data_IF_690772262147
#
_entry.id   IF_690772262147
#
_cell.length_a   1.000
_cell.length_b   1.000
_cell.length_c   1.000
_cell.angle_alpha   90.00
_cell.angle_beta   90.00
_cell.angle_gamma   90.00
#
_symmetry.space_group_name_H-M   'P 1'
#
loop_
_entity.id
_entity.type
_entity.pdbx_description
1 polymer ?
#
# COMPACT_ATOMS: atom_id res chain seq x y z
N UNK A 1 29.61 -22.66 26.72
CA UNK A 1 28.28 -22.47 26.88
C UNK A 1 27.81 -22.07 25.42
N UNK A 2 26.58 -22.11 24.66
CA UNK A 2 26.45 -21.88 23.22
C UNK A 2 25.71 -20.57 23.11
N UNK A 3 25.80 -19.80 22.46
CA UNK A 3 25.21 -18.48 22.32
C UNK A 3 23.77 -18.84 21.12
N UNK A 4 23.07 -18.42 21.63
CA UNK A 4 21.76 -18.61 20.73
C UNK A 4 21.47 -17.77 20.05
N UNK A 5 21.84 -17.08 18.54
CA UNK A 5 20.95 -16.06 18.12
C UNK A 5 19.87 -16.05 17.97
N UNK A 6 18.93 -14.91 18.35
CA UNK A 6 17.57 -14.64 18.00
C UNK A 6 17.70 -13.86 16.57
N UNK A 7 16.90 -14.19 15.43
CA UNK A 7 16.99 -12.90 14.95
C UNK A 7 15.37 -12.43 14.53
N UNK A 8 15.21 -11.48 15.25
CA UNK A 8 13.99 -10.73 15.69
C UNK A 8 13.53 -10.47 14.18
N UNK A 9 13.80 -9.62 13.04
CA UNK A 9 13.48 -9.39 12.00
C UNK A 9 12.84 -10.91 11.10
N UNK A 10 13.52 -12.28 11.41
CA UNK A 10 12.57 -12.94 10.90
C UNK A 10 11.37 -13.53 11.31
N UNK A 11 11.59 -13.44 12.34
CA UNK A 11 10.00 -13.43 13.30
C UNK A 11 8.95 -12.39 12.94
N UNK A 12 9.22 -11.14 12.92
CA UNK A 12 8.50 -9.85 12.24
C UNK A 12 7.84 -10.08 10.80
N UNK A 13 9.13 -10.41 10.19
CA UNK A 13 8.77 -10.86 8.59
C UNK A 13 7.79 -11.88 8.24
N UNK A 14 7.85 -13.04 9.43
CA UNK A 14 7.07 -14.21 9.12
C UNK A 14 5.68 -14.15 9.90
N UNK A 15 5.64 -13.50 10.62
CA UNK A 15 4.24 -12.97 11.25
C UNK A 15 3.08 -11.60 10.19
N UNK A 16 4.12 -11.14 9.54
CA UNK A 16 3.77 -10.45 8.67
C UNK A 16 3.24 -10.85 7.30
N UNK A 17 3.75 -12.09 6.84
CA UNK A 17 3.53 -12.92 6.14
C UNK A 17 2.49 -14.05 6.12
N UNK A 18 1.72 -14.78 7.30
CA UNK A 18 0.85 -14.44 7.73
C UNK A 18 -0.41 -14.17 7.78
N UNK A 19 0.13 -12.65 8.13
CA UNK A 19 -1.29 -11.61 7.65
C UNK A 19 -1.17 -11.40 6.57
N UNK A 20 -0.70 -10.90 5.61
CA UNK A 20 -0.37 -10.70 4.14
C UNK A 20 -1.45 -11.73 3.62
N UNK A 21 -1.38 -13.42 3.88
CA UNK A 21 -1.60 -14.34 3.23
C UNK A 21 -3.53 -14.21 3.73
N UNK A 22 -3.39 -13.69 5.12
CA UNK A 22 -5.16 -13.87 5.35
C UNK A 22 -6.07 -12.55 5.02
N UNK A 23 -5.12 -11.49 4.62
CA UNK A 23 -6.02 -10.00 4.12
C UNK A 23 -6.04 -10.32 2.53
N UNK A 24 -5.22 -10.94 1.81
CA UNK A 24 -5.42 -12.11 0.77
C UNK A 24 -6.34 -12.76 0.84
N UNK A 25 -6.79 -13.47 1.69
CA UNK A 25 -7.77 -14.56 1.36
C UNK A 25 -9.02 -13.85 1.57
N UNK A 26 -9.03 -12.70 2.73
CA UNK A 26 -10.61 -11.72 2.79
C UNK A 26 -10.81 -11.22 1.52
N UNK A 27 -10.02 -10.42 0.77
CA UNK A 27 -10.42 -9.92 -0.57
C UNK A 27 -10.47 -11.09 -1.44
N UNK A 28 -9.69 -11.86 -1.88
CA UNK A 28 -10.08 -13.12 -3.02
C UNK A 28 -11.56 -13.92 -2.69
N UNK A 29 -11.91 -13.56 -0.91
CA UNK A 29 -13.31 -14.06 -0.91
C UNK A 29 -14.29 -13.11 -1.68
N UNK A 30 -13.90 -11.62 -1.24
CA UNK A 30 -14.99 -10.92 -1.86
C UNK A 30 -14.73 -10.75 -3.95
N UNK A 31 -13.84 -11.33 -4.24
CA UNK A 31 -13.37 -11.06 -5.46
C UNK A 31 -12.96 -9.71 -6.16
N UNK A 32 -11.89 -8.76 -4.61
CA UNK A 32 -11.35 -7.73 -4.77
C UNK A 32 -10.24 -7.32 -5.07
N UNK A 33 -9.89 -7.56 -6.38
CA UNK A 33 -8.72 -7.06 -7.28
C UNK A 33 -7.62 -5.92 -5.88
N UNK A 34 -6.63 -6.17 -5.71
CA UNK A 34 -5.86 -5.31 -5.03
C UNK A 34 -4.27 -4.62 -5.33
N UNK A 35 -3.91 -3.27 -5.29
CA UNK A 35 -3.10 -2.84 -5.92
C UNK A 35 -2.56 -2.06 -5.05
N UNK A 36 -0.73 -2.40 -4.35
CA UNK A 36 -0.22 -1.77 -3.87
C UNK A 36 0.79 -0.54 -4.42
N UNK A 37 0.31 0.70 -4.48
CA UNK A 37 0.62 1.82 -5.42
C UNK A 37 2.23 2.43 -4.22
N UNK A 38 3.55 1.91 -4.99
CA UNK A 38 4.70 2.64 -4.63
C UNK A 38 5.67 3.46 -5.52
N UNK A 39 6.23 4.64 -4.55
CA UNK A 39 7.03 5.30 -5.00
C UNK A 39 8.08 6.28 -4.22
N UNK A 40 8.68 6.87 -4.91
CA UNK A 40 9.30 8.02 -4.26
C UNK A 40 8.60 9.21 -3.11
N UNK A 41 8.69 10.22 -2.40
CA UNK A 41 7.88 10.77 -1.97
C UNK A 41 7.97 12.02 -3.17
N UNK A 42 6.66 12.41 -3.36
CA UNK A 42 6.11 13.26 -4.36
C UNK A 42 6.27 12.89 -5.99
N UNK A 43 6.44 11.88 -6.08
CA UNK A 43 6.14 10.93 -7.35
C UNK A 43 4.83 11.05 -7.96
N UNK A 44 4.14 11.42 -7.30
CA UNK A 44 2.50 11.66 -8.14
C UNK A 44 1.43 10.75 -7.77
N UNK A 45 1.53 9.53 -6.66
CA UNK A 45 0.54 8.89 -6.30
C UNK A 45 -0.81 9.23 -6.02
N UNK A 46 -0.85 9.89 -5.04
CA UNK A 46 -1.92 10.77 -4.57
C UNK A 46 -2.52 11.65 -5.97
N UNK A 47 -1.70 12.05 -6.70
CA UNK A 47 -2.52 12.76 -7.71
C UNK A 47 -2.56 11.76 -8.82
N UNK A 48 -2.45 10.30 -9.31
CA UNK A 48 -2.86 9.17 -9.58
C UNK A 48 -4.25 9.16 -9.37
N UNK A 49 -4.15 8.82 -8.11
CA UNK A 49 -5.23 8.48 -7.07
C UNK A 49 -6.73 9.27 -7.29
N UNK A 50 -6.39 10.55 -7.35
CA UNK A 50 -7.63 11.88 -7.58
C UNK A 50 -8.12 11.58 -8.61
N UNK A 51 -7.09 11.56 -9.92
CA UNK A 51 -7.50 11.34 -11.50
C UNK A 51 -8.14 9.61 -11.36
N UNK A 52 -7.84 8.66 -11.03
CA UNK A 52 -8.42 7.64 -10.75
C UNK A 52 -9.83 7.52 -10.66
N UNK A 53 -10.04 8.13 -9.44
CA UNK A 53 -11.60 7.90 -9.08
C UNK A 53 -12.34 9.29 -9.58
N UNK A 54 -11.92 10.15 -9.99
CA UNK A 54 -12.51 11.36 -10.97
C UNK A 54 -13.27 10.62 -12.50
N UNK A 55 -12.68 9.57 -12.60
CA UNK A 55 -12.51 8.68 -14.35
C UNK A 55 -13.37 7.94 -13.94
N UNK A 56 -13.23 7.30 -12.93
CA UNK A 56 -13.83 6.15 -12.73
C UNK A 56 -14.81 5.44 -11.59
N UNK A 57 -14.80 6.57 -10.85
CA UNK A 57 -15.54 6.19 -9.69
C UNK A 57 -17.13 5.92 -9.84
N UNK A 58 -17.80 6.49 -10.97
CA UNK A 58 -19.08 6.28 -11.34
C UNK A 58 -19.24 5.00 -11.88
N UNK A 59 -18.13 4.27 -12.06
CA UNK A 59 -18.83 2.49 -12.75
C UNK A 59 -17.41 1.47 -11.87
N UNK A 60 -16.98 1.78 -11.31
CA UNK A 60 -16.05 1.06 -10.07
C UNK A 60 -16.22 1.37 -8.94
N UNK A 61 -16.58 0.57 -7.75
CA UNK A 61 -16.63 1.03 -6.31
C UNK A 61 -15.09 0.88 -6.15
N UNK A 62 -14.55 2.25 -5.40
CA UNK A 62 -12.85 1.39 -5.51
C UNK A 62 -13.05 1.87 -3.77
N UNK A 63 -12.53 1.77 -3.00
CA UNK A 63 -11.84 1.61 -1.58
C UNK A 63 -10.70 2.03 -1.65
N UNK A 64 -9.80 3.08 -0.60
CA UNK A 64 -8.80 3.40 -0.65
C UNK A 64 -7.84 3.38 0.64
N UNK A 65 -6.47 2.55 1.37
CA UNK A 65 -6.11 2.69 2.15
C UNK A 65 -4.76 3.84 1.78
N UNK A 66 -4.66 4.83 2.65
CA UNK A 66 -3.80 5.72 2.32
C UNK A 66 -2.52 5.46 3.61
N UNK A 67 -1.33 5.80 3.27
CA UNK A 67 -0.08 5.40 4.55
C UNK A 67 0.19 6.45 4.09
N UNK A 68 0.55 7.47 5.42
CA UNK A 68 1.44 8.58 5.69
C UNK A 68 2.17 8.45 7.26
N UNK A 69 3.04 8.87 6.91
CA UNK A 69 4.44 8.93 8.69
C UNK A 69 3.78 10.14 9.87
N UNK A 70 3.29 10.67 9.06
CA UNK A 70 2.51 11.65 9.94
C UNK A 70 1.29 12.64 10.27
N UNK A 71 1.03 12.36 8.89
CA UNK A 71 -0.52 13.30 8.52
C UNK A 71 -1.35 12.29 7.80
N UNK A 72 -2.78 12.82 7.52
CA UNK A 72 -4.08 12.14 6.39
C UNK A 72 -4.01 13.14 5.47
N UNK A 73 -3.04 14.14 5.69
CA UNK A 73 -3.13 14.88 4.14
C UNK A 73 -4.05 14.19 2.87
N UNK A 74 -3.05 13.31 2.68
CA UNK A 74 -3.51 12.27 1.27
C UNK A 74 -4.73 11.75 1.29
N UNK A 75 -5.20 11.56 2.61
CA UNK A 75 -6.35 10.58 2.52
C UNK A 75 -7.74 11.84 2.96
N UNK A 76 -7.65 13.40 2.99
CA UNK A 76 -8.59 14.18 3.35
C UNK A 76 -8.66 14.78 1.61
N UNK A 77 -7.44 14.69 0.49
CA UNK A 77 -7.56 14.76 -0.60
C UNK A 77 -8.15 13.94 -1.49
N UNK A 78 -7.85 12.66 -1.15
CA UNK A 78 -8.73 11.26 -1.64
C UNK A 78 -10.23 11.12 -1.29
N UNK A 79 -10.67 11.62 -0.16
CA UNK A 79 -11.80 11.21 0.41
C UNK A 79 -12.86 13.02 -0.58
N UNK A 80 -12.11 13.84 -0.66
CA UNK A 80 -13.03 14.57 -1.79
C UNK A 80 -13.23 14.40 -3.10
N UNK A 81 -12.55 12.97 -3.30
CA UNK A 81 -13.25 12.53 -4.86
C UNK A 81 -14.12 11.42 -4.71
N UNK A 82 -14.52 10.86 -3.88
CA UNK A 82 -15.43 9.73 -3.55
C UNK A 82 -16.48 9.86 -2.76
N UNK A 83 -17.05 9.70 -2.57
CA UNK A 83 -18.35 9.24 -1.89
C UNK A 83 -18.14 8.37 -0.53
N UNK A 84 -16.86 7.53 -0.91
CA UNK A 84 -16.14 5.95 -0.52
C UNK A 84 -15.47 6.25 0.79
N UNK A 85 -15.17 5.32 1.44
CA UNK A 85 -14.47 5.10 2.32
C UNK A 85 -12.88 5.42 2.06
N UNK A 86 -12.72 6.13 2.75
CA UNK A 86 -10.75 6.79 2.38
C UNK A 86 -10.45 6.25 3.79
N UNK A 87 -9.48 4.77 3.98
CA UNK A 87 -9.09 4.82 5.34
C UNK A 87 -7.37 5.68 5.00
N UNK A 88 -7.24 6.50 6.43
CA UNK A 88 -5.85 6.69 7.06
C UNK A 88 -5.68 6.05 7.58
N UNK A 89 -4.02 5.82 7.23
CA UNK A 89 -3.03 4.78 8.69
C UNK A 89 -2.03 5.58 8.61
N UNK A 90 -1.85 6.17 9.65
CA UNK A 90 -0.78 7.33 10.45
C UNK A 90 0.33 5.73 10.64
N UNK A 91 1.31 6.20 10.47
CA UNK A 91 2.28 4.73 10.74
C UNK A 91 3.39 5.40 11.96
N UNK A 92 3.09 6.43 12.42
CA UNK A 92 3.91 7.57 13.52
C UNK A 92 5.18 7.54 13.06
N UNK A 93 5.72 6.92 12.20
CA UNK A 93 7.21 7.24 12.16
C UNK A 93 8.03 5.83 11.06
N UNK A 94 7.27 4.97 11.03
CA UNK A 94 7.57 4.03 10.09
C UNK A 94 7.77 4.38 8.53
N UNK A 95 8.52 3.93 7.74
CA UNK A 95 8.55 4.63 6.35
C UNK A 95 8.22 3.34 4.97
N UNK A 96 7.12 2.66 6.01
CA UNK A 96 6.25 1.56 5.30
C UNK A 96 5.09 1.09 5.75
N UNK A 97 3.84 0.18 5.38
CA UNK A 97 2.66 -0.15 6.03
C UNK A 97 2.97 -1.67 6.26
N UNK A 98 2.45 -2.15 7.26
CA UNK A 98 2.17 -3.59 7.60
C UNK A 98 1.44 -4.19 6.85
N UNK A 99 1.07 -5.38 6.92
CA UNK A 99 -0.08 -6.27 6.95
C UNK A 99 -1.20 -5.72 7.62
N UNK A 100 -0.74 -6.06 9.29
CA UNK A 100 -1.63 -5.80 10.03
C UNK A 100 -2.19 -4.58 10.05
N UNK A 101 -1.78 -3.31 9.85
CA UNK A 101 -2.53 -1.98 9.56
C UNK A 101 -3.24 -2.16 8.18
N UNK A 102 -2.82 -3.15 7.50
CA UNK A 102 -3.87 -3.22 6.47
C UNK A 102 -5.25 -4.11 6.52
N UNK A 103 -5.05 -5.05 7.53
CA UNK A 103 -5.80 -6.04 8.25
C UNK A 103 -7.02 -5.30 8.98
N UNK A 104 -6.91 -4.21 9.62
CA UNK A 104 -7.36 -3.13 10.67
C UNK A 104 -8.39 -2.37 9.57
N UNK A 105 -7.56 -1.89 8.82
CA UNK A 105 -8.28 -0.91 7.75
C UNK A 105 -9.19 -1.76 6.79
N UNK A 106 -9.05 -2.81 6.57
CA UNK A 106 -10.16 -3.59 5.99
C UNK A 106 -11.39 -3.86 6.64
N UNK A 107 -11.12 -3.83 7.92
CA UNK A 107 -12.42 -3.96 9.11
C UNK A 107 -13.66 -2.53 9.19
N UNK A 108 -13.33 -1.44 8.56
CA UNK A 108 -13.75 -0.49 8.20
C UNK A 108 -14.81 -0.56 6.75
N UNK A 109 -14.12 -1.14 6.14
CA UNK A 109 -14.23 -1.46 4.27
C UNK A 109 -15.53 -2.33 4.46
N UNK A 110 -16.41 -1.80 4.03
CA UNK A 110 -17.29 -2.50 2.97
C UNK A 110 -17.15 -3.20 2.20
N UNK A 111 -16.46 -4.52 2.20
CA UNK A 111 -16.11 -5.21 1.38
C UNK A 111 -17.11 -5.98 -0.02
N UNK A 112 -18.22 -5.90 0.65
CA UNK A 112 -19.19 -6.70 -0.15
C UNK A 112 -19.74 -5.26 -1.35
N UNK A 113 -19.54 -4.16 -1.01
CA UNK A 113 -19.81 -2.63 -1.85
C UNK A 113 -18.49 -2.60 -2.25
N UNK A 114 -17.40 -2.96 -2.49
CA UNK A 114 -16.32 -2.91 -3.03
C UNK A 114 -15.57 -3.87 -4.30
N UNK A 115 -15.23 -2.98 -5.48
CA UNK A 115 -14.83 -3.79 -6.55
C UNK A 115 -13.42 -3.75 -6.42
N UNK A 116 -12.72 -2.68 -6.02
CA UNK A 116 -11.28 -2.75 -6.25
C UNK A 116 -10.66 -1.66 -4.63
N UNK A 117 -9.68 -2.54 -4.57
CA UNK A 117 -8.99 -1.80 -3.23
C UNK A 117 -7.15 -1.19 -3.98
N UNK A 118 -7.35 0.13 -3.34
CA UNK A 118 -5.92 0.69 -3.48
C UNK A 118 -5.14 1.17 -2.43
N UNK A 119 -4.25 0.28 -2.44
CA UNK A 119 -2.79 0.92 -1.17
C UNK A 119 -2.38 1.76 -1.52
N UNK A 120 -2.39 2.84 -1.02
CA UNK A 120 -1.47 4.06 -1.45
C UNK A 120 0.09 3.89 -0.55
N UNK A 121 0.75 3.53 -0.79
CA UNK A 121 1.83 2.99 0.20
C UNK A 121 2.68 4.53 0.86
N UNK A 122 3.27 4.47 1.87
CA UNK A 122 4.10 5.33 2.66
C UNK A 122 5.51 5.86 1.18
N UNK A 123 5.49 7.25 0.71
CA UNK A 123 6.54 7.89 0.08
C UNK A 123 7.88 7.19 0.64
N UNK A 124 8.61 6.07 -0.24
CA UNK A 124 9.16 5.34 0.13
C UNK A 124 10.07 4.08 -0.97
N UNK A 125 11.01 4.00 -1.35
CA UNK A 125 10.80 2.74 -2.57
C UNK A 125 12.34 1.92 -1.81
N UNK A 126 12.35 1.96 -0.28
CA UNK A 126 13.49 0.73 0.42
C UNK A 126 12.25 0.02 1.23
N UNK A 127 11.78 0.69 2.25
CA UNK A 127 10.83 0.04 3.29
C UNK A 127 9.56 -0.82 2.69
N UNK A 128 8.60 -0.35 1.87
CA UNK A 128 7.35 -1.14 1.08
C UNK A 128 7.92 -1.96 0.26
N UNK A 129 9.30 -2.01 -0.33
CA UNK A 129 10.13 -3.46 -1.00
C UNK A 129 9.77 -4.61 -0.33
N UNK A 130 9.88 -4.83 0.88
CA UNK A 130 10.24 -5.85 1.91
C UNK A 130 8.91 -6.63 2.59
N UNK A 131 8.03 -5.70 2.88
CA UNK A 131 6.61 -5.94 3.27
C UNK A 131 5.66 -6.33 2.05
N UNK A 132 4.88 -7.58 2.00
CA UNK A 132 3.84 -8.28 1.48
C UNK A 132 2.71 -7.67 2.58
N UNK A 133 1.81 -6.84 1.61
CA UNK A 133 0.29 -6.24 2.36
C UNK A 133 -0.84 -7.46 2.17
N UNK A 134 -0.54 -8.60 1.48
CA UNK A 134 -1.78 -9.02 0.92
C UNK A 134 -2.06 -8.40 -0.75
N UNK A 135 -1.46 -7.97 -1.06
CA UNK A 135 -1.81 -7.09 -2.72
C UNK A 135 -1.51 -8.05 -3.67
N UNK A 136 -2.61 -8.05 -4.60
CA UNK A 136 -2.85 -8.95 -6.18
C UNK A 136 -1.18 -8.31 -7.08
N UNK A 137 -1.17 -7.28 -6.64
CA UNK A 137 0.19 -6.46 -7.47
C UNK A 137 0.63 -5.48 -6.94
N UNK A 138 2.32 -5.11 -7.19
CA UNK A 138 2.59 -3.55 -6.77
C UNK A 138 2.78 -2.79 -8.01
N UNK A 139 2.27 -2.01 -7.77
CA UNK A 139 2.78 -0.42 -9.29
C UNK A 139 3.92 -0.06 -8.16
N UNK A 140 4.61 0.17 -9.18
CA UNK A 140 6.02 1.46 -9.16
C UNK A 140 5.70 2.65 -9.98
N UNK A 141 5.36 4.14 -9.51
CA UNK A 141 5.01 5.32 -9.83
C UNK A 141 6.76 5.90 -9.84
N UNK A 142 7.02 6.15 -10.99
CA UNK A 142 8.27 6.60 -11.56
C UNK A 142 7.92 7.86 -12.22
N UNK A 143 8.24 9.34 -11.25
CA UNK A 143 8.35 10.35 -11.80
C UNK A 143 10.16 10.69 -12.94
N UNK A 144 9.54 11.45 -14.09
CA UNK A 144 10.71 11.40 -14.84
C UNK A 144 11.52 12.95 -14.37
N UNK A 145 10.92 13.67 -13.15
CA UNK A 145 11.64 14.27 -12.53
C UNK A 145 12.99 13.75 -11.36
N UNK A 146 13.09 12.29 -11.20
CA UNK A 146 13.39 11.81 -10.20
C UNK A 146 14.89 11.50 -10.29
N UNK A 147 15.07 11.37 -11.78
CA UNK A 147 16.11 11.28 -12.70
C UNK A 147 16.46 9.39 -13.05
N UNK A 148 16.94 9.44 -14.13
CA UNK A 148 16.95 8.38 -14.62
C UNK A 148 17.97 7.30 -13.92
N UNK A 149 18.41 7.81 -12.64
CA UNK A 149 19.64 6.44 -11.58
C UNK A 149 18.74 5.57 -10.67
N UNK A 150 17.13 6.46 -10.42
CA UNK A 150 16.51 5.20 -9.37
C UNK A 150 15.83 3.84 -9.45
N UNK A 151 15.99 3.62 -10.61
CA UNK A 151 15.92 2.23 -10.74
C UNK A 151 17.37 1.21 -10.22
N UNK A 152 18.73 2.00 -10.85
CA UNK A 152 19.69 1.44 -10.56
C UNK A 152 20.53 1.60 -8.67
N UNK A 153 19.51 2.37 -8.12
CA UNK A 153 19.37 2.77 -6.51
C UNK A 153 18.82 1.82 -5.87
N UNK A 154 17.81 1.47 -6.48
CA UNK A 154 16.74 0.91 -5.51
C UNK A 154 16.15 -0.38 -6.46
N UNK A 155 17.36 -1.44 -6.82
CA UNK A 155 16.60 -2.13 -7.49
C UNK A 155 15.67 -3.64 -6.95
N UNK A 156 15.54 -3.81 -5.99
CA UNK A 156 14.50 -4.52 -5.38
C UNK A 156 13.61 -3.61 -5.20
N UNK A 157 12.94 -2.52 -5.28
CA UNK A 157 11.76 -1.96 -5.39
C UNK A 157 11.22 -2.74 -7.29
N UNK A 158 12.00 -1.92 -8.31
CA UNK A 158 11.90 -2.16 -9.70
C UNK A 158 11.53 -3.56 -9.74
N UNK A 159 12.42 -4.58 -9.93
CA UNK A 159 12.26 -5.71 -9.40
C UNK A 159 11.39 -6.73 -8.90
N UNK A 160 10.44 -5.80 -8.04
CA UNK A 160 9.35 -6.69 -7.09
C UNK A 160 8.21 -5.89 -7.69
N UNK A 161 8.35 -5.10 -8.61
CA UNK A 161 7.00 -4.39 -8.57
C UNK A 161 6.42 -5.27 -9.93
N UNK A 162 5.21 -5.34 -10.33
CA UNK A 162 4.52 -5.59 -11.62
C UNK A 162 4.34 -4.88 -12.52
N UNK A 163 4.32 -3.93 -12.28
CA UNK A 163 3.91 -2.55 -13.04
C UNK A 163 4.89 -1.47 -12.76
#
# INVERSE_FOLDING_TARGET
>A
MAVRRIDVREKVMARNDELAAEVRGRLAAHRIPSLNLVSSPGSGKTSLLEQTLDALGDRIRMAVVTGDVQTQNDADRLAARTDRLVQAVVTGGACHMDARQISTALEEIDLAETDLLFVENVGNLVGPASWDLGEDATVVIFSVTEGEDKPLKYPTMFEQSDY
#
